data_IF_308709958449
#
_entry.id   IF_308709958449
#
_cell.length_a   1.000
_cell.length_b   1.000
_cell.length_c   1.000
_cell.angle_alpha   90.00
_cell.angle_beta   90.00
_cell.angle_gamma   90.00
#
_symmetry.space_group_name_H-M   'P 1'
#
loop_
_entity.id
_entity.type
_entity.pdbx_description
1 polymer ?
#
# COMPACT_ATOMS: atom_id res chain seq x y z
N UNK A 1 7.50 -7.50 24.62
CA UNK A 1 6.74 -7.62 23.03
C UNK A 1 7.68 -8.77 22.16
N UNK A 2 7.05 -9.72 21.79
CA UNK A 2 7.97 -10.97 21.23
C UNK A 2 8.30 -10.97 20.01
N UNK A 3 7.50 -10.16 19.05
CA UNK A 3 7.19 -10.25 17.58
C UNK A 3 6.21 -8.97 17.19
N UNK A 4 6.33 -8.54 16.08
CA UNK A 4 5.45 -7.55 15.73
C UNK A 4 4.83 -8.15 14.31
N UNK A 5 3.44 -7.91 14.10
CA UNK A 5 2.30 -8.14 13.25
C UNK A 5 2.12 -7.19 12.25
N UNK A 6 2.16 -7.26 10.74
CA UNK A 6 1.55 -5.88 9.79
C UNK A 6 1.30 -6.55 8.67
N UNK A 7 -0.12 -5.75 8.98
CA UNK A 7 -1.12 -6.20 7.85
C UNK A 7 -0.85 -5.14 6.77
N UNK A 8 0.12 -5.79 5.70
CA UNK A 8 -0.24 -4.65 4.29
C UNK A 8 -0.77 -5.29 3.30
N UNK A 9 -1.30 -4.19 2.46
CA UNK A 9 -2.23 -4.42 1.74
C UNK A 9 -1.75 -3.60 0.72
N UNK A 10 -1.30 -2.38 0.84
CA UNK A 10 -0.97 -1.08 -0.40
C UNK A 10 0.06 -0.05 0.08
N UNK A 11 0.57 0.57 -0.44
CA UNK A 11 1.40 1.96 0.04
C UNK A 11 0.47 3.08 -0.58
N UNK A 12 0.60 4.07 -0.62
CA UNK A 12 0.32 5.44 -1.12
C UNK A 12 1.45 6.72 -1.30
N UNK A 13 1.31 7.88 -2.06
CA UNK A 13 1.74 8.81 -2.12
C UNK A 13 1.46 9.98 -0.61
N UNK A 14 2.57 10.41 -0.04
CA UNK A 14 2.06 11.29 0.88
C UNK A 14 2.58 12.95 0.73
N UNK A 15 1.76 13.66 0.96
CA UNK A 15 2.49 15.41 1.32
C UNK A 15 2.40 15.62 2.09
N UNK A 16 3.36 16.53 2.74
CA UNK A 16 2.92 17.10 3.91
C UNK A 16 2.09 18.51 3.56
N UNK A 17 1.24 19.17 4.88
CA UNK A 17 0.11 19.63 4.42
C UNK A 17 0.26 20.69 6.01
N UNK A 18 1.53 20.82 6.42
CA UNK A 18 2.09 21.56 8.04
C UNK A 18 2.17 22.43 7.13
N UNK A 19 3.30 22.84 6.31
CA UNK A 19 3.34 23.98 5.96
C UNK A 19 3.13 24.22 4.05
N UNK A 20 1.95 23.47 3.49
CA UNK A 20 2.29 23.50 2.35
C UNK A 20 0.23 23.54 2.14
N UNK A 21 -0.34 24.08 0.95
CA UNK A 21 -1.33 23.82 1.01
C UNK A 21 -1.74 22.82 0.31
N UNK A 22 -2.99 21.91 1.38
CA UNK A 22 -3.05 20.39 0.55
C UNK A 22 -4.56 21.07 -0.27
N UNK A 23 -4.78 20.44 -1.47
CA UNK A 23 -6.22 20.71 -2.05
C UNK A 23 -6.50 19.08 -2.79
N UNK A 24 -7.24 18.42 -2.49
CA UNK A 24 -7.84 17.32 -3.59
C UNK A 24 -7.76 17.83 -4.73
N UNK A 25 -6.88 17.62 -5.58
CA UNK A 25 -6.52 17.89 -7.01
C UNK A 25 -7.73 17.36 -8.31
N UNK A 26 -8.62 16.22 -7.71
CA UNK A 26 -9.69 16.04 -8.54
C UNK A 26 -10.89 15.63 -7.52
N UNK A 27 -12.01 15.90 -6.94
CA UNK A 27 -13.20 16.16 -6.77
C UNK A 27 -13.71 14.69 -6.61
N UNK A 28 -13.27 13.91 -7.73
CA UNK A 28 -13.74 12.59 -8.08
C UNK A 28 -12.60 11.51 -8.02
N UNK A 29 -11.02 11.66 -7.11
CA UNK A 29 -10.92 11.21 -6.90
C UNK A 29 -10.80 10.13 -5.02
N UNK A 30 -11.35 9.09 -5.43
CA UNK A 30 -12.11 8.41 -4.33
C UNK A 30 -11.04 8.45 -3.22
N UNK A 31 -9.55 8.38 -3.51
CA UNK A 31 -8.45 7.57 -2.91
C UNK A 31 -8.07 9.03 -1.91
N UNK A 32 -8.32 9.83 -1.89
CA UNK A 32 -7.84 11.35 -1.40
C UNK A 32 -8.28 11.61 0.10
N UNK A 33 -7.40 11.52 1.40
CA UNK A 33 -7.79 11.48 2.29
C UNK A 33 -7.36 12.64 2.58
N UNK A 34 -8.27 13.78 3.49
CA UNK A 34 -8.13 15.00 3.50
C UNK A 34 -7.54 14.72 5.09
N UNK A 35 -5.86 14.81 5.07
CA UNK A 35 -5.64 15.28 6.45
C UNK A 35 -5.04 16.76 7.23
N UNK A 36 -5.34 17.60 6.32
CA UNK A 36 -5.57 18.99 6.42
C UNK A 36 -6.44 19.53 7.59
N UNK A 37 -5.71 20.05 8.40
CA UNK A 37 -6.29 20.08 9.92
C UNK A 37 -6.76 19.53 10.94
N UNK A 38 -6.16 18.06 10.07
CA UNK A 38 -6.26 17.12 11.11
C UNK A 38 -5.11 16.80 12.05
N UNK A 39 -5.13 17.05 13.23
CA UNK A 39 -3.70 16.89 13.84
C UNK A 39 -3.40 15.01 14.45
N UNK A 40 -4.41 15.00 14.04
CA UNK A 40 -4.36 13.14 14.43
C UNK A 40 -4.20 12.17 12.90
N UNK A 41 -4.42 13.20 11.98
CA UNK A 41 -3.67 12.56 10.90
C UNK A 41 -2.40 12.89 10.29
N UNK A 42 -1.81 13.54 11.14
CA UNK A 42 -0.26 14.05 11.19
C UNK A 42 -0.30 15.73 9.95
N UNK A 43 -1.40 16.03 9.88
CA UNK A 43 -1.27 17.21 8.76
C UNK A 43 -0.72 16.63 7.55
N UNK A 44 -1.00 15.05 7.02
CA UNK A 44 -0.46 14.84 5.53
C UNK A 44 -2.03 14.90 4.43
N UNK A 45 -1.19 14.70 3.61
CA UNK A 45 -2.52 14.13 2.54
C UNK A 45 -1.68 12.78 1.86
N UNK A 46 -3.08 11.76 1.87
CA UNK A 46 -2.20 10.71 1.40
C UNK A 46 -2.97 10.29 0.03
N UNK A 47 -2.17 10.08 -1.30
CA UNK A 47 -3.07 10.02 -2.07
C UNK A 47 -2.11 8.71 -2.92
N UNK A 48 -3.50 8.00 -4.15
CA UNK A 48 -3.07 7.05 -5.37
C UNK A 48 -2.02 7.28 -6.56
N UNK A 49 -1.90 8.71 -6.45
CA UNK A 49 -1.61 9.71 -7.81
C UNK A 49 -0.22 10.61 -7.19
N UNK A 50 0.64 10.87 -8.31
CA UNK A 50 1.38 11.28 -7.49
C UNK A 50 1.35 12.72 -8.31
N UNK A 51 2.23 13.95 -8.11
CA UNK A 51 1.95 15.68 -8.27
C UNK A 51 1.73 16.04 -9.85
N UNK A 52 2.06 14.88 -10.79
CA UNK A 52 1.72 14.47 -12.25
C UNK A 52 0.55 13.89 -12.53
N UNK A 53 0.10 13.61 -12.00
CA UNK A 53 -1.36 12.73 -12.27
C UNK A 53 -1.30 11.28 -11.89
N UNK A 54 -0.04 10.57 -12.25
CA UNK A 54 0.88 8.94 -12.39
C UNK A 54 0.12 8.15 -11.19
N UNK A 55 -0.63 7.31 -11.28
CA UNK A 55 -1.18 5.97 -10.31
C UNK A 55 0.53 5.43 -9.50
N UNK A 56 0.54 5.40 -8.41
CA UNK A 56 1.63 4.55 -7.84
C UNK A 56 1.11 2.93 -7.94
N UNK A 57 0.24 2.38 -8.50
CA UNK A 57 0.26 1.21 -9.11
C UNK A 57 -1.62 0.99 -9.66
N UNK A 58 -1.56 -0.57 -10.06
CA UNK A 58 -3.06 -0.50 -10.57
C UNK A 58 -4.10 -0.80 -9.46
N UNK A 59 -5.22 -0.38 -9.61
CA UNK A 59 -6.14 -0.11 -9.08
C UNK A 59 -6.77 -1.60 -8.48
N UNK A 60 -6.86 -1.78 -7.23
CA UNK A 60 -8.07 -3.09 -6.95
C UNK A 60 -9.41 -3.10 -6.81
N UNK A 61 -9.94 -4.06 -6.58
CA UNK A 61 -11.65 -3.84 -6.58
C UNK A 61 -11.98 -3.02 -5.38
N UNK A 62 -11.07 -2.07 -4.52
CA UNK A 62 -11.41 -1.51 -3.51
C UNK A 62 -10.91 -0.16 -3.75
N UNK A 63 -11.55 1.09 -3.45
CA UNK A 63 -11.02 2.16 -3.25
C UNK A 63 -10.00 2.43 -2.40
N UNK A 64 -9.41 2.82 -3.28
CA UNK A 64 -7.85 3.49 -2.05
C UNK A 64 -6.67 2.26 -1.72
N UNK A 65 -7.05 1.25 -2.30
CA UNK A 65 -6.18 0.26 -2.49
C UNK A 65 -5.23 -0.37 -3.79
N UNK A 66 -4.21 0.01 -4.02
CA UNK A 66 -2.76 -0.30 -5.59
C UNK A 66 -2.29 -1.12 -5.46
N UNK A 67 -2.05 -2.19 -6.21
CA UNK A 67 -1.12 -3.08 -6.20
C UNK A 67 0.55 -2.17 -6.28
N UNK A 68 1.21 -2.24 -5.36
CA UNK A 68 2.22 -2.27 -4.75
C UNK A 68 3.25 -2.87 -3.89
N UNK A 69 3.63 -3.75 -4.92
CA UNK A 69 4.70 -4.87 -4.04
C UNK A 69 5.79 -4.28 -3.45
N UNK A 70 6.65 -3.17 -4.17
CA UNK A 70 7.84 -2.58 -3.80
C UNK A 70 7.55 -2.34 -2.04
N UNK A 71 6.12 -1.67 -1.79
CA UNK A 71 5.69 -1.20 -0.15
C UNK A 71 6.25 -1.91 0.64
N UNK A 72 5.88 -3.34 0.66
CA UNK A 72 6.22 -4.33 1.30
C UNK A 72 7.46 -4.73 1.71
N UNK A 73 8.52 -4.93 0.52
CA UNK A 73 9.92 -4.82 1.04
C UNK A 73 10.68 -3.38 2.20
N UNK A 74 10.00 -2.20 1.49
CA UNK A 74 10.48 -0.99 2.32
C UNK A 74 9.71 -0.77 3.86
N UNK A 75 8.65 -0.87 3.59
CA UNK A 75 8.01 -1.22 5.34
C UNK A 75 8.78 -2.00 6.07
N UNK A 76 9.10 -3.58 5.90
CA UNK A 76 10.06 -4.81 6.05
C UNK A 76 10.83 -3.86 6.66
N UNK A 77 12.38 -3.71 5.67
CA UNK A 77 13.71 -2.79 5.83
C UNK A 77 13.17 -1.70 6.64
N UNK A 78 12.03 -0.83 6.91
CA UNK A 78 12.24 0.06 7.77
C UNK A 78 11.87 -0.44 9.25
N UNK A 79 11.11 -1.39 9.56
CA UNK A 79 10.49 -1.91 10.91
C UNK A 79 12.00 -2.43 11.11
N UNK A 80 12.21 -3.22 10.32
CA UNK A 80 13.51 -3.97 10.87
C UNK A 80 14.83 -2.48 11.42
N UNK A 81 15.17 -1.83 11.04
CA UNK A 81 16.39 -1.05 10.95
C UNK A 81 16.08 -0.14 12.17
N UNK A 82 14.06 0.24 12.18
CA UNK A 82 13.91 1.29 13.32
C UNK A 82 13.79 0.75 14.15
N UNK A 83 13.76 -0.54 14.83
CA UNK A 83 12.55 -1.60 15.78
C UNK A 83 13.63 -2.29 16.24
N UNK A 84 15.05 -2.55 16.58
CA UNK A 84 15.75 -3.78 16.37
C UNK A 84 15.75 -5.37 15.57
N UNK A 85 14.96 -4.90 14.77
CA UNK A 85 15.04 -6.15 14.14
C UNK A 85 14.61 -7.86 14.85
N UNK A 86 13.67 -7.20 15.86
CA UNK A 86 12.34 -7.82 15.94
C UNK A 86 11.68 -9.53 15.40
N UNK A 87 11.83 -10.14 15.58
CA UNK A 87 10.78 -11.34 14.75
C UNK A 87 9.72 -10.43 14.22
N UNK A 88 9.38 -10.50 12.93
CA UNK A 88 7.97 -9.56 12.14
C UNK A 88 7.12 -11.08 11.42
N UNK A 89 5.91 -10.83 11.65
CA UNK A 89 4.76 -11.45 10.71
C UNK A 89 4.28 -11.08 9.96
N UNK A 90 3.61 -10.75 8.81
CA UNK A 90 2.84 -10.39 7.87
C UNK A 90 1.83 -11.11 8.17
N UNK A 91 0.73 -10.75 9.02
CA UNK A 91 -0.13 -11.06 9.44
C UNK A 91 -1.39 -11.29 8.16
N UNK A 92 -1.38 -10.09 7.23
CA UNK A 92 -2.13 -10.07 6.50
C UNK A 92 -1.92 -9.44 5.12
N UNK A 93 -2.40 -9.94 3.93
CA UNK A 93 -1.80 -9.10 2.95
C UNK A 93 -3.12 -10.08 1.63
N UNK A 94 -3.56 -9.28 0.86
CA UNK A 94 -4.55 -9.51 -0.13
C UNK A 94 -5.51 -9.00 -1.21
N UNK A 95 -5.77 -9.22 -2.18
CA UNK A 95 -6.13 -8.76 -3.54
C UNK A 95 -7.58 -8.45 -3.58
N UNK A 96 -8.30 -7.27 -3.56
CA UNK A 96 -9.42 -7.51 -3.47
C UNK A 96 -10.00 -7.28 -5.01
N UNK A 97 -10.94 -7.95 -5.25
CA UNK A 97 -11.33 -8.28 -6.96
C UNK A 97 -12.54 -7.23 -7.09
N UNK A 98 -12.63 -6.92 -8.32
CA UNK A 98 -14.07 -5.81 -9.34
C UNK A 98 -14.69 -7.33 -9.39
N UNK A 99 -15.96 -6.65 -8.67
CA UNK A 99 -16.75 -8.55 -8.31
C UNK A 99 -18.26 -7.52 -9.95
N UNK A 100 -17.79 -6.47 -10.64
CA UNK A 100 -18.53 -5.52 -11.73
C UNK A 100 -18.06 -6.35 -12.96
N UNK A 101 -16.99 -7.06 -12.92
CA UNK A 101 -16.83 -6.93 -14.69
C UNK A 101 -17.95 -8.09 -15.19
N UNK A 102 -18.05 -7.71 -16.48
CA UNK A 102 -19.54 -8.13 -17.70
C UNK A 102 -18.73 -9.32 -17.78
N UNK A 103 -19.42 -10.52 -17.19
CA UNK A 103 -19.43 -11.66 -17.94
C UNK A 103 -19.10 -12.63 -15.94
N UNK A 104 -18.92 -11.90 -14.87
CA UNK A 104 -18.97 -12.47 -13.70
C UNK A 104 -17.90 -13.18 -13.32
N UNK A 105 -17.21 -12.70 -12.10
CA UNK A 105 -15.65 -13.41 -11.20
C UNK A 105 -15.90 -14.55 -11.70
N UNK A 106 -14.71 -15.78 -12.74
CA UNK A 106 -14.41 -16.47 -12.66
C UNK A 106 -13.28 -16.87 -11.75
N UNK A 107 -14.10 -17.90 -10.65
CA UNK A 107 -13.13 -18.22 -9.30
C UNK A 107 -12.13 -19.16 -9.76
N UNK A 108 -12.48 -19.62 -10.97
CA UNK A 108 -11.32 -20.86 -11.39
C UNK A 108 -10.19 -19.80 -12.26
N UNK A 109 -10.60 -18.34 -12.53
CA UNK A 109 -9.39 -17.70 -12.85
C UNK A 109 -9.29 -16.89 -12.45
N UNK A 110 -8.65 -16.60 -11.40
CA UNK A 110 -8.28 -15.36 -10.45
C UNK A 110 -6.97 -15.14 -10.88
N UNK A 111 -6.18 -14.73 -11.79
CA UNK A 111 -5.02 -14.36 -12.10
C UNK A 111 -4.54 -12.99 -11.75
N UNK A 112 -5.75 -12.49 -11.27
CA UNK A 112 -4.93 -11.01 -10.65
C UNK A 112 -4.44 -11.35 -8.94
N UNK A 113 -5.13 -11.66 -8.66
CA UNK A 113 -4.86 -12.30 -6.98
C UNK A 113 -3.62 -13.10 -7.15
N UNK A 114 -3.36 -14.18 -7.98
CA UNK A 114 -2.08 -15.32 -8.17
C UNK A 114 -1.10 -14.30 -8.48
N UNK A 115 -0.73 -13.13 -9.53
CA UNK A 115 -0.39 -12.32 -10.07
C UNK A 115 0.41 -11.38 -8.42
N UNK A 116 -0.20 -10.67 -7.67
CA UNK A 116 -0.46 -10.08 -6.50
C UNK A 116 0.24 -10.44 -5.96
N UNK A 117 -0.24 -11.68 -4.94
CA UNK A 117 0.78 -12.55 -4.15
C UNK A 117 1.94 -12.88 -4.46
N UNK A 118 2.29 -13.21 -5.78
CA UNK A 118 3.59 -13.48 -6.19
C UNK A 118 4.46 -12.59 -6.32
N UNK A 119 4.17 -11.36 -6.61
CA UNK A 119 4.81 -10.16 -6.48
C UNK A 119 5.14 -9.87 -5.06
N UNK A 120 4.12 -9.53 -4.07
CA UNK A 120 4.22 -9.40 -3.10
C UNK A 120 5.27 -10.18 -2.07
N UNK A 121 4.94 -11.34 -2.34
CA UNK A 121 6.05 -12.58 -1.92
C UNK A 121 7.64 -12.65 -2.05
N UNK A 122 7.80 -12.05 -3.68
CA UNK A 122 8.97 -11.80 -3.94
C UNK A 122 9.91 -10.66 -3.46
N UNK A 123 8.81 -9.46 -3.00
CA UNK A 123 9.37 -8.53 -2.30
C UNK A 123 9.68 -8.60 -0.55
N UNK A 124 8.89 -9.29 0.04
CA UNK A 124 9.22 -10.03 1.39
C UNK A 124 10.40 -10.94 1.11
N UNK A 125 10.37 -11.50 0.48
CA UNK A 125 11.65 -12.49 0.03
C UNK A 125 13.50 -11.64 -0.20
N UNK A 126 12.91 -10.64 -0.94
CA UNK A 126 13.91 -9.59 -1.28
C UNK A 126 14.66 -9.23 0.22
N UNK A 127 13.86 -8.14 1.33
CA UNK A 127 13.51 -8.03 2.14
C UNK A 127 14.22 -8.81 3.10
N UNK A 128 14.45 -10.18 3.25
CA UNK A 128 14.75 -10.87 3.69
C UNK A 128 15.98 -11.20 3.58
N UNK A 129 16.60 -11.61 1.97
CA UNK A 129 17.97 -11.67 1.65
C UNK A 129 18.60 -10.37 1.51
N UNK A 130 18.56 -9.51 1.53
CA UNK A 130 19.18 -8.09 1.57
C UNK A 130 19.99 -7.58 2.87
N UNK A 131 19.21 -8.13 3.69
CA UNK A 131 19.52 -8.08 4.93
C UNK A 131 20.85 -8.88 5.50
N UNK A 132 21.45 -10.10 5.03
CA UNK A 132 22.47 -10.91 5.54
C UNK A 132 23.44 -10.50 4.66
N UNK A 133 23.75 -8.99 4.07
CA UNK A 133 25.02 -8.58 3.26
C UNK A 133 25.58 -7.33 4.08
#
# INVERSE_FOLDING_TARGET
MDFKGINHYSTLFVKDCLHSNCTCMHENNPTCSHGENHAILGFLLTSGQNKDGEFIGDLMGMPGLYVVPQGMEDIIDYIKKRYNNMPIFVTENGYGSNDNQEGGYDLDKDINRIKFHKAYLASLARSIRYFYR
#
